data_IF_904907116299
#
_entry.id   IF_904907116299
#
_cell.length_a   1.000
_cell.length_b   1.000
_cell.length_c   1.000
_cell.angle_alpha   90.00
_cell.angle_beta   90.00
_cell.angle_gamma   90.00
#
_symmetry.space_group_name_H-M   'P 1'
#
loop_
_entity.id
_entity.type
_entity.pdbx_description
1 polymer ?
#
# COMPACT_ATOMS: atom_id res chain seq x y z
N UNK A 1 0.98 18.72 -55.36
CA UNK A 1 1.77 17.34 -54.88
C UNK A 1 2.34 17.73 -53.67
N UNK A 2 1.94 18.17 -52.86
CA UNK A 2 1.18 17.66 -51.97
C UNK A 2 2.08 16.29 -51.14
N UNK A 3 2.79 16.49 -50.16
CA UNK A 3 2.43 15.63 -48.97
C UNK A 3 3.44 16.48 -47.52
N UNK A 4 2.70 16.65 -46.65
CA UNK A 4 2.99 17.22 -45.59
C UNK A 4 3.09 16.55 -44.05
N UNK A 5 4.54 16.51 -43.97
CA UNK A 5 4.86 15.55 -42.94
C UNK A 5 4.59 16.23 -41.86
N UNK A 6 3.28 15.60 -40.95
CA UNK A 6 3.13 15.53 -39.44
C UNK A 6 3.71 14.88 -38.60
N UNK A 7 3.80 16.07 -37.44
CA UNK A 7 4.36 15.18 -36.11
C UNK A 7 3.96 14.25 -35.69
N UNK A 8 4.56 13.37 -35.23
CA UNK A 8 4.74 11.91 -34.51
C UNK A 8 3.91 12.57 -33.06
N UNK A 9 2.52 11.88 -32.87
CA UNK A 9 1.95 11.96 -31.24
C UNK A 9 1.22 10.74 -31.16
N UNK A 10 2.39 10.22 -30.83
CA UNK A 10 1.91 8.77 -29.92
C UNK A 10 1.43 8.92 -28.92
N UNK A 11 -0.55 8.89 -28.56
CA UNK A 11 -1.07 8.69 -27.73
C UNK A 11 -1.10 7.30 -27.62
N UNK A 12 -0.54 6.78 -26.10
CA UNK A 12 -0.39 6.11 -25.06
C UNK A 12 -2.55 5.86 -24.98
N UNK A 13 -3.04 5.04 -25.50
CA UNK A 13 -4.49 5.28 -25.42
C UNK A 13 -4.50 4.03 -24.03
N UNK A 14 -4.57 5.04 -23.28
CA UNK A 14 -5.24 4.12 -21.98
C UNK A 14 -7.10 3.35 -22.61
N UNK A 15 -7.02 2.45 -22.84
CA UNK A 15 -8.10 1.35 -22.50
C UNK A 15 -8.05 0.90 -21.20
N UNK A 16 -9.60 2.00 -21.19
CA UNK A 16 -9.75 1.28 -19.76
C UNK A 16 -10.81 0.29 -19.92
N UNK A 17 -10.46 -1.09 -20.02
CA UNK A 17 -11.54 -2.31 -20.48
C UNK A 17 -13.24 -2.02 -19.63
N UNK A 18 -13.82 -1.12 -20.58
CA UNK A 18 -15.02 -1.55 -20.03
C UNK A 18 -15.82 -2.64 -19.50
N UNK A 19 -15.73 -3.43 -18.90
CA UNK A 19 -17.01 -4.32 -19.45
C UNK A 19 -18.63 -4.43 -19.20
N UNK A 20 -18.83 -5.77 -19.98
CA UNK A 20 -20.06 -4.84 -20.58
C UNK A 20 -21.02 -5.38 -19.54
N UNK A 21 -22.12 -4.36 -18.97
CA UNK A 21 -23.23 -5.01 -17.62
C UNK A 21 -23.89 -5.99 -17.65
N UNK A 22 -23.59 -7.22 -19.52
CA UNK A 22 -24.01 -8.36 -19.65
C UNK A 22 -22.84 -9.45 -18.92
N UNK A 23 -21.65 -8.54 -18.82
CA UNK A 23 -20.54 -10.10 -18.38
C UNK A 23 -20.67 -10.20 -17.09
N UNK A 24 -20.61 -8.45 -16.69
CA UNK A 24 -20.91 -8.71 -14.86
C UNK A 24 -22.47 -9.57 -14.48
N UNK A 25 -23.65 -9.45 -15.12
CA UNK A 25 -24.70 -9.89 -14.73
C UNK A 25 -24.24 -11.40 -15.43
N UNK A 26 -23.67 -11.87 -16.12
CA UNK A 26 -23.23 -13.08 -16.39
C UNK A 26 -22.22 -13.42 -15.00
N UNK A 27 -21.47 -12.83 -14.46
CA UNK A 27 -20.33 -13.21 -13.26
C UNK A 27 -21.50 -13.44 -12.38
N UNK A 28 -22.23 -12.67 -12.31
CA UNK A 28 -23.46 -12.59 -10.74
C UNK A 28 -24.25 -13.86 -11.36
N UNK A 29 -25.34 -14.29 -12.75
CA UNK A 29 -25.44 -15.14 -12.35
C UNK A 29 -24.30 -16.39 -12.52
N UNK A 30 -23.18 -16.47 -12.42
CA UNK A 30 -22.57 -17.54 -12.28
C UNK A 30 -22.26 -17.50 -10.67
N UNK A 31 -22.62 -16.43 -9.73
CA UNK A 31 -22.23 -16.62 -8.24
C UNK A 31 -23.70 -17.00 -7.76
N UNK A 32 -24.63 -16.79 -7.87
CA UNK A 32 -26.27 -16.86 -7.73
C UNK A 32 -27.04 -17.74 -8.70
N UNK A 33 -26.61 -18.83 -9.20
CA UNK A 33 -26.82 -19.71 -9.82
C UNK A 33 -26.51 -21.50 -8.94
N UNK A 34 -27.02 -21.84 -7.98
CA UNK A 34 -27.12 -23.02 -7.51
C UNK A 34 -26.66 -23.03 -5.63
N UNK A 35 -26.40 -21.91 -5.21
CA UNK A 35 -26.54 -21.61 -3.77
C UNK A 35 -27.38 -20.90 -2.77
N UNK A 36 -28.83 -21.60 -3.13
CA UNK A 36 -29.99 -20.91 -2.06
C UNK A 36 -29.16 -22.49 -0.54
N UNK A 37 -27.97 -22.27 -0.56
CA UNK A 37 -27.50 -23.30 0.45
C UNK A 37 -27.68 -21.90 1.89
N UNK A 38 -28.58 -22.18 2.67
CA UNK A 38 -28.26 -21.22 3.95
C UNK A 38 -26.66 -21.55 4.15
N UNK A 39 -26.30 -20.70 4.56
CA UNK A 39 -24.83 -20.62 5.48
C UNK A 39 -24.81 -20.74 6.67
N UNK A 40 -24.51 -22.19 6.45
CA UNK A 40 -24.62 -22.89 7.78
C UNK A 40 -23.09 -23.30 8.14
N UNK A 41 -22.49 -22.11 8.85
CA UNK A 41 -21.54 -22.03 9.70
C UNK A 41 -20.39 -23.74 10.52
N UNK A 42 -21.86 -24.37 10.40
CA UNK A 42 -21.95 -25.36 11.36
C UNK A 42 -21.16 -26.36 10.24
N UNK A 43 -21.25 -26.06 9.30
CA UNK A 43 -20.73 -27.44 8.25
C UNK A 43 -19.25 -26.94 7.60
N UNK A 44 -18.68 -25.72 8.28
CA UNK A 44 -17.12 -25.54 7.75
C UNK A 44 -16.33 -26.20 8.22
N UNK A 45 -15.49 -27.00 7.72
CA UNK A 45 -14.45 -28.10 8.33
C UNK A 45 -13.56 -27.16 9.63
N UNK A 46 -14.06 -27.22 10.97
CA UNK A 46 -13.43 -27.32 12.36
C UNK A 46 -12.22 -28.06 11.95
N UNK A 47 -11.08 -27.83 11.28
CA UNK A 47 -10.32 -28.61 11.65
C UNK A 47 -9.68 -29.65 10.80
N UNK A 48 -9.34 -29.43 9.62
CA UNK A 48 -7.99 -29.54 9.31
C UNK A 48 -6.64 -28.74 9.78
N UNK A 49 -6.40 -28.88 10.91
CA UNK A 49 -5.34 -28.19 11.40
C UNK A 49 -3.96 -28.06 10.09
N UNK A 50 -3.89 -26.59 9.34
CA UNK A 50 -2.69 -27.30 8.22
C UNK A 50 -1.65 -27.56 9.37
N UNK A 51 -0.72 -28.16 8.97
CA UNK A 51 0.53 -28.24 9.95
C UNK A 51 0.88 -27.34 10.36
N UNK A 52 1.58 -27.13 11.69
CA UNK A 52 1.52 -25.77 12.61
C UNK A 52 3.23 -24.88 11.86
N UNK A 53 4.16 -25.96 10.65
CA UNK A 53 4.96 -25.73 10.35
C UNK A 53 3.88 -24.30 9.17
N UNK A 54 3.13 -25.34 8.38
CA UNK A 54 2.92 -24.38 7.29
C UNK A 54 2.16 -22.88 7.97
N UNK A 55 1.36 -22.92 9.21
CA UNK A 55 0.70 -21.78 9.61
C UNK A 55 1.82 -21.17 10.51
N UNK A 56 2.87 -21.70 10.28
CA UNK A 56 4.46 -20.69 11.01
C UNK A 56 4.82 -19.98 10.15
N UNK A 57 5.12 -20.63 8.67
CA UNK A 57 5.35 -20.00 7.17
C UNK A 57 4.51 -18.86 6.92
N UNK A 58 3.11 -19.42 6.83
CA UNK A 58 2.22 -18.50 6.58
C UNK A 58 2.25 -17.22 7.79
N UNK A 59 2.33 -17.12 8.59
CA UNK A 59 2.80 -16.04 9.46
C UNK A 59 3.88 -15.80 9.63
N UNK A 60 4.90 -16.02 9.23
CA UNK A 60 6.26 -15.60 9.03
C UNK A 60 6.16 -14.65 7.69
N UNK A 61 6.32 -15.01 6.33
CA UNK A 61 5.45 -14.45 4.71
C UNK A 61 4.09 -13.41 5.65
N UNK A 62 3.39 -13.36 6.28
CA UNK A 62 2.72 -12.09 6.92
C UNK A 62 3.64 -11.28 7.17
N UNK A 63 4.40 -11.30 8.32
CA UNK A 63 5.22 -10.56 9.11
C UNK A 63 6.26 -9.69 7.95
N UNK A 64 6.98 -10.28 6.72
CA UNK A 64 7.31 -10.06 5.99
C UNK A 64 6.79 -8.67 5.14
N UNK A 65 5.22 -9.23 4.75
CA UNK A 65 4.52 -8.26 3.68
C UNK A 65 4.58 -7.23 4.77
N UNK A 66 4.21 -6.80 5.92
CA UNK A 66 3.96 -5.53 6.92
C UNK A 66 5.60 -5.23 6.83
N UNK A 67 6.62 -5.79 6.83
CA UNK A 67 7.77 -4.84 6.68
C UNK A 67 7.97 -3.98 5.42
N UNK A 68 7.31 -5.07 4.35
CA UNK A 68 7.33 -4.42 3.41
C UNK A 68 6.56 -3.43 2.69
N UNK A 69 5.71 -2.71 3.33
CA UNK A 69 4.89 -1.67 3.67
C UNK A 69 5.35 -1.04 3.95
N UNK A 70 5.92 -1.17 5.50
CA UNK A 70 7.35 0.02 6.07
C UNK A 70 8.31 0.52 5.21
N UNK A 71 8.58 -0.23 3.89
CA UNK A 71 9.66 -0.34 2.85
C UNK A 71 9.40 1.04 2.22
N UNK A 72 8.32 0.68 1.65
CA UNK A 72 7.61 1.55 0.34
C UNK A 72 7.32 2.69 1.27
N UNK A 73 6.53 2.94 2.64
CA UNK A 73 6.76 4.08 3.45
C UNK A 73 7.83 4.74 3.14
N UNK A 74 9.06 4.02 3.80
CA UNK A 74 10.40 4.60 3.89
C UNK A 74 10.82 5.52 2.67
N UNK A 75 10.61 4.42 1.41
CA UNK A 75 10.79 5.02 0.03
C UNK A 75 10.05 6.03 -0.57
N UNK A 76 8.94 6.43 -0.10
CA UNK A 76 8.34 7.61 -0.38
C UNK A 76 8.65 8.87 0.49
N UNK A 77 8.95 8.66 2.06
CA UNK A 77 9.35 9.68 3.07
C UNK A 77 10.83 9.96 2.96
N UNK A 78 11.34 8.89 2.59
CA UNK A 78 13.22 9.60 3.32
C UNK A 78 13.98 9.43 1.83
N UNK A 79 14.20 7.90 1.25
CA UNK A 79 14.47 7.86 -0.20
C UNK A 79 14.08 6.53 -1.19
N UNK A 80 13.81 6.57 -2.85
CA UNK A 80 13.47 5.66 -3.23
C UNK A 80 13.94 4.43 -3.44
N UNK A 81 15.56 4.10 -3.40
CA UNK A 81 16.56 3.50 -3.21
C UNK A 81 16.91 2.51 -1.92
N UNK A 82 15.81 3.09 -0.98
CA UNK A 82 15.58 1.94 0.43
C UNK A 82 14.93 0.98 0.53
N UNK A 83 16.25 0.34 0.52
CA UNK A 83 15.21 -1.59 0.95
C UNK A 83 15.97 -1.97 2.14
N UNK A 84 14.76 -2.85 2.69
CA UNK A 84 15.29 -3.80 3.61
C UNK A 84 16.28 -4.64 3.21
N UNK A 85 17.14 -5.46 3.84
CA UNK A 85 17.84 -6.46 3.53
C UNK A 85 16.98 -7.22 3.92
N UNK A 86 17.33 -7.94 2.37
CA UNK A 86 16.50 -9.96 2.75
C UNK A 86 16.49 -10.57 3.58
N UNK A 87 17.77 -10.81 4.04
CA UNK A 87 18.24 -12.25 4.71
C UNK A 87 17.82 -11.56 6.35
N UNK A 88 17.53 -10.33 6.80
CA UNK A 88 17.03 -9.44 7.88
C UNK A 88 15.85 -9.39 7.97
N UNK A 89 15.20 -9.05 6.68
CA UNK A 89 13.32 -9.13 6.70
C UNK A 89 12.77 -10.66 7.07
N UNK A 90 13.43 -11.59 6.85
CA UNK A 90 13.10 -13.08 6.53
C UNK A 90 13.47 -13.82 8.50
N UNK A 91 14.67 -13.34 8.84
CA UNK A 91 14.68 -13.61 10.50
C UNK A 91 13.64 -12.94 10.81
N UNK A 92 13.67 -11.92 10.99
CA UNK A 92 12.73 -10.71 11.32
C UNK A 92 10.91 -11.71 11.26
N UNK A 93 10.52 -12.28 10.11
CA UNK A 93 9.52 -13.04 9.93
C UNK A 93 9.62 -14.33 10.85
N UNK A 94 10.41 -14.77 10.67
CA UNK A 94 10.54 -16.41 11.30
C UNK A 94 10.33 -15.71 12.97
N UNK A 95 11.30 -14.95 13.42
CA UNK A 95 10.89 -14.11 14.73
C UNK A 95 9.53 -13.94 14.91
N UNK A 96 8.79 -13.24 14.32
CA UNK A 96 7.59 -12.65 14.17
C UNK A 96 6.56 -13.81 14.44
N UNK A 97 6.65 -14.42 13.26
CA UNK A 97 6.06 -15.98 13.07
C UNK A 97 4.60 -16.55 14.40
N UNK A 98 5.62 -16.96 15.49
CA UNK A 98 5.06 -17.28 16.81
C UNK A 98 4.24 -16.61 17.34
N UNK A 99 4.54 -14.97 17.02
CA UNK A 99 3.80 -14.20 18.14
C UNK A 99 2.60 -14.04 16.96
N UNK A 100 2.31 -13.63 15.81
CA UNK A 100 1.54 -14.07 15.11
C UNK A 100 0.42 -15.19 14.98
N UNK A 101 1.36 -16.17 15.08
CA UNK A 101 0.11 -17.92 15.10
C UNK A 101 -0.54 -17.37 16.35
N UNK A 102 0.36 -17.46 17.50
CA UNK A 102 -0.35 -17.13 18.82
C UNK A 102 -1.69 -16.66 19.37
N UNK A 103 -1.35 -15.05 18.75
CA UNK A 103 -2.61 -14.47 18.53
C UNK A 103 -3.67 -14.95 17.63
N UNK A 104 -3.50 -15.74 16.22
CA UNK A 104 -4.53 -16.02 15.41
C UNK A 104 -4.37 -14.50 14.71
N UNK A 105 -3.03 -13.73 14.13
CA UNK A 105 -3.70 -12.24 13.70
C UNK A 105 -4.11 -11.54 14.58
N UNK A 106 -4.71 -11.44 15.74
CA UNK A 106 -5.34 -10.53 16.55
C UNK A 106 -3.81 -9.74 17.08
N UNK A 107 -3.89 -8.58 17.66
CA UNK A 107 -2.94 -7.96 18.41
C UNK A 107 -2.88 -8.27 19.98
N UNK A 108 -1.73 -8.41 20.46
CA UNK A 108 -1.13 -8.38 22.02
C UNK A 108 -2.19 -7.27 22.60
N UNK A 109 -2.83 -7.97 23.85
CA UNK A 109 -3.66 -7.59 24.46
C UNK A 109 -3.25 -6.32 25.13
N UNK A 110 -1.41 -6.11 25.32
CA UNK A 110 -1.24 -5.16 25.44
C UNK A 110 -0.97 -3.60 24.33
N UNK A 111 -1.07 -4.54 23.24
CA UNK A 111 -0.81 -3.36 21.89
C UNK A 111 -2.25 -2.90 21.67
N UNK A 112 -3.57 -3.62 22.15
CA UNK A 112 -5.17 -3.55 22.11
C UNK A 112 -5.02 -2.74 22.55
N UNK A 113 -4.69 -2.39 23.62
CA UNK A 113 -4.98 -1.18 24.95
C UNK A 113 -4.55 0.16 24.11
N UNK A 114 -3.20 -0.13 23.61
CA UNK A 114 -2.70 0.73 23.35
C UNK A 114 -3.29 1.73 21.68
N UNK A 115 -3.47 0.95 21.03
CA UNK A 115 -4.30 1.36 19.23
C UNK A 115 -4.23 2.67 19.31
N UNK A 116 -5.40 3.14 19.87
CA UNK A 116 -5.74 4.57 19.87
C UNK A 116 -4.63 5.50 20.07
N UNK A 117 -3.88 5.11 21.01
CA UNK A 117 -2.50 5.94 21.03
C UNK A 117 -1.53 5.65 19.64
N UNK A 118 -1.43 4.75 19.93
CA UNK A 118 -0.09 5.03 18.81
C UNK A 118 -1.04 5.14 17.69
N UNK A 119 -2.26 4.89 17.06
CA UNK A 119 -3.01 5.44 15.85
C UNK A 119 -2.67 7.02 16.23
N UNK A 120 -3.20 8.14 17.18
CA UNK A 120 -2.80 8.81 17.44
C UNK A 120 -1.58 9.86 16.78
N UNK A 121 -0.48 9.26 17.89
CA UNK A 121 0.71 9.44 17.80
C UNK A 121 1.12 9.60 16.48
N UNK A 122 1.23 8.24 15.33
CA UNK A 122 1.10 8.49 14.37
C UNK A 122 0.46 9.05 13.34
N UNK A 123 -0.47 9.80 13.18
CA UNK A 123 -1.21 10.05 12.91
C UNK A 123 -0.97 11.87 12.57
N UNK A 124 -0.21 11.99 14.33
CA UNK A 124 -0.26 13.28 14.33
C UNK A 124 1.21 13.35 14.14
N UNK A 125 2.32 12.66 14.13
CA UNK A 125 3.60 11.94 13.54
C UNK A 125 3.67 12.74 12.48
N UNK A 126 2.54 12.19 11.52
CA UNK A 126 2.41 12.13 10.08
C UNK A 126 2.19 13.40 9.57
N UNK A 127 1.10 14.12 10.21
CA UNK A 127 0.26 15.60 9.73
C UNK A 127 1.83 16.40 10.06
N UNK A 128 2.46 16.56 11.35
CA UNK A 128 3.93 17.13 11.64
C UNK A 128 4.92 16.88 10.56
N UNK A 129 5.01 16.19 10.15
CA UNK A 129 5.87 15.80 8.72
C UNK A 129 5.44 16.29 7.85
N UNK A 130 4.32 16.38 7.32
CA UNK A 130 3.66 16.82 6.33
C UNK A 130 3.66 17.81 6.01
N UNK A 131 3.46 18.58 7.02
CA UNK A 131 3.32 20.21 7.35
C UNK A 131 4.45 20.91 7.32
N UNK A 132 5.51 19.96 7.60
CA UNK A 132 6.74 20.48 7.80
C UNK A 132 7.27 20.26 6.37
N UNK A 133 7.07 19.29 5.51
CA UNK A 133 7.58 19.40 4.31
C UNK A 133 7.05 20.30 2.95
N UNK A 134 5.60 20.64 3.40
CA UNK A 134 4.68 21.59 2.79
C UNK A 134 5.46 23.10 3.10
N UNK A 135 5.99 23.17 4.52
CA UNK A 135 6.69 24.54 4.54
C UNK A 135 7.81 24.73 3.58
N UNK A 136 8.64 23.87 3.73
CA UNK A 136 9.74 23.55 2.72
C UNK A 136 9.82 23.93 1.43
N UNK A 137 8.34 22.83 1.11
CA UNK A 137 8.39 23.21 -0.63
C UNK A 137 7.92 24.48 -0.66
N UNK A 138 6.97 25.21 -0.28
CA UNK A 138 6.62 26.80 -0.45
C UNK A 138 8.03 27.55 -0.25
N UNK A 139 8.30 27.85 1.03
CA UNK A 139 9.57 28.50 1.19
C UNK A 139 10.68 28.21 -0.15
N UNK A 140 10.85 27.40 -0.51
CA UNK A 140 11.81 26.92 -1.99
C UNK A 140 10.97 27.52 -3.18
N UNK A 141 10.10 27.35 -3.54
CA UNK A 141 9.13 28.16 -4.42
C UNK A 141 9.10 28.86 -4.04
N UNK A 142 8.68 30.37 -3.19
CA UNK A 142 9.32 31.33 -2.97
C UNK A 142 10.85 31.85 -3.09
N UNK A 143 11.49 31.33 -2.84
CA UNK A 143 13.55 31.74 -3.24
C UNK A 143 13.43 31.62 -4.55
N UNK A 144 12.50 30.86 -5.48
CA UNK A 144 13.10 30.61 -6.76
C UNK A 144 12.65 31.65 -7.44
N UNK A 145 11.16 31.70 -7.04
CA UNK A 145 10.27 33.25 -7.63
C UNK A 145 10.98 34.19 -7.02
N UNK A 146 11.44 34.27 -6.18
CA UNK A 146 12.20 35.88 -5.76
C UNK A 146 13.81 36.00 -6.67
N UNK A 147 14.24 34.85 -6.97
CA UNK A 147 15.94 35.18 -8.15
C UNK A 147 14.71 35.22 -9.34
N UNK A 148 14.01 34.98 -10.35
CA UNK A 148 13.28 35.01 -11.22
C UNK A 148 12.94 36.63 -11.53
N UNK A 149 12.36 37.42 -10.36
CA UNK A 149 12.15 38.32 -10.06
C UNK A 149 13.24 39.31 -10.36
N UNK A 150 14.20 39.05 -9.68
CA UNK A 150 15.66 39.58 -9.43
C UNK A 150 16.09 40.00 -11.12
N UNK A 151 16.30 38.56 -11.15
CA UNK A 151 16.52 38.74 -12.91
C UNK A 151 15.92 39.32 -13.76
N UNK A 152 14.81 39.66 -13.71
CA UNK A 152 13.80 40.29 -14.59
C UNK A 152 13.84 41.88 -14.45
N UNK A 153 14.18 42.24 -13.21
CA UNK A 153 14.40 43.45 -13.39
C UNK A 153 16.09 44.25 -13.76
N UNK A 154 16.99 43.14 -13.66
CA UNK A 154 18.51 43.67 -13.88
C UNK A 154 18.62 43.51 -15.48
N UNK A 155 17.70 42.89 -16.04
CA UNK A 155 17.45 42.89 -17.90
C UNK A 155 16.42 43.96 -18.47
N UNK A 156 15.81 44.50 -17.77
CA UNK A 156 15.24 46.26 -17.67
C UNK A 156 15.71 47.15 -17.49
#
# INVERSE_FOLDING_TARGET
>A
MSDALAPEHEEEQLTIETHSEAEEKALLGSLGGEDDQDFDPSGLPVGESEPEAVLLEAAAESAVLYLGMGEVMMQEMVHPDFHFNEELAEKFGKAAAPLLLKHNGDLPPWLKEYKEEIVFTAAAGFLGFVSWRQVKALKAADAVKAKEEAEKEQKS
#
